data_IF_098265972071
#
_entry.id   IF_098265972071
#
_cell.length_a   1.000
_cell.length_b   1.000
_cell.length_c   1.000
_cell.angle_alpha   90.00
_cell.angle_beta   90.00
_cell.angle_gamma   90.00
#
_symmetry.space_group_name_H-M   'P 1'
#
loop_
_entity.id
_entity.type
_entity.pdbx_description
1 polymer ?
#
# COMPACT_ATOMS: atom_id res chain seq x y z
N UNK A 1 13.59 21.40 8.50
CA UNK A 1 13.58 21.79 7.11
C UNK A 1 12.01 22.34 6.45
N UNK A 2 10.97 21.21 6.75
CA UNK A 2 9.77 21.42 6.07
C UNK A 2 9.46 22.75 7.26
N UNK A 3 9.02 22.98 8.17
CA UNK A 3 8.67 24.17 8.98
C UNK A 3 8.89 25.44 8.19
N UNK A 4 10.36 25.28 8.08
CA UNK A 4 10.69 26.87 7.38
C UNK A 4 9.89 27.25 6.07
N UNK A 5 9.37 26.46 5.50
CA UNK A 5 8.94 26.71 4.23
C UNK A 5 7.53 27.14 4.27
N UNK A 6 6.88 26.49 5.32
CA UNK A 6 5.51 26.55 5.40
C UNK A 6 5.30 27.73 6.30
N UNK A 7 5.83 28.60 7.11
CA UNK A 7 6.33 29.97 7.68
C UNK A 7 6.56 31.29 6.44
N UNK A 8 7.54 30.69 5.41
CA UNK A 8 7.76 31.48 4.37
C UNK A 8 6.77 31.46 3.11
N UNK A 9 5.97 30.60 2.80
CA UNK A 9 4.97 30.71 2.11
C UNK A 9 3.29 31.45 2.56
N UNK A 10 3.07 31.11 4.17
CA UNK A 10 2.20 32.11 4.87
C UNK A 10 2.80 33.39 5.07
N UNK A 11 3.96 33.94 5.07
CA UNK A 11 4.51 35.49 4.98
C UNK A 11 4.24 35.94 3.34
N UNK A 12 4.36 35.46 2.61
CA UNK A 12 4.06 35.70 1.23
C UNK A 12 2.93 36.53 1.13
N UNK A 13 1.93 35.44 1.53
CA UNK A 13 0.12 36.16 1.19
C UNK A 13 -0.20 36.71 2.07
N UNK A 14 -0.16 38.53 1.69
CA UNK A 14 -0.17 39.46 2.71
C UNK A 14 -2.29 39.67 3.03
N UNK A 15 -3.05 38.67 2.12
CA UNK A 15 -4.44 38.93 2.23
C UNK A 15 -4.66 37.81 3.58
N UNK A 16 -5.39 38.10 4.78
CA UNK A 16 -6.06 37.22 5.93
C UNK A 16 -7.11 36.56 5.55
N UNK A 17 -7.92 36.52 4.33
CA UNK A 17 -9.24 35.61 3.15
C UNK A 17 -8.04 34.42 3.18
N UNK A 18 -6.88 34.55 2.43
CA UNK A 18 -6.38 33.23 1.93
C UNK A 18 -5.63 32.84 2.68
N UNK A 19 -4.95 33.33 3.56
CA UNK A 19 -4.74 32.75 4.65
C UNK A 19 -5.21 31.64 5.17
N UNK A 20 -6.21 31.71 5.56
CA UNK A 20 -7.27 31.44 6.52
C UNK A 20 -7.90 29.59 5.61
N UNK A 21 -8.23 29.96 4.36
CA UNK A 21 -8.67 28.91 3.34
C UNK A 21 -7.55 27.83 3.11
N UNK A 22 -6.15 28.33 2.83
CA UNK A 22 -4.97 27.86 3.02
C UNK A 22 -4.81 26.97 3.85
N UNK A 23 -5.05 27.31 5.31
CA UNK A 23 -4.78 26.13 6.48
C UNK A 23 -6.07 25.60 6.18
N UNK A 24 -7.27 26.15 6.14
CA UNK A 24 -8.60 24.68 6.23
C UNK A 24 -8.37 23.62 5.26
N UNK A 25 -7.82 24.18 4.11
CA UNK A 25 -7.54 23.04 2.89
C UNK A 25 -6.33 21.90 3.30
N UNK A 26 -5.21 22.57 3.70
CA UNK A 26 -4.14 22.01 4.82
C UNK A 26 -4.74 21.09 5.87
N UNK A 27 -5.49 21.81 6.63
CA UNK A 27 -5.90 20.82 7.44
C UNK A 27 -6.46 19.45 7.15
N UNK A 28 -7.83 19.79 6.01
CA UNK A 28 -8.36 18.67 4.82
C UNK A 28 -7.93 18.11 4.52
N UNK A 29 -6.97 18.27 4.06
CA UNK A 29 -5.32 17.43 3.50
C UNK A 29 -4.44 16.04 4.59
N UNK A 30 -4.46 16.83 5.88
CA UNK A 30 -3.98 15.61 6.66
C UNK A 30 -4.74 14.74 7.55
N UNK A 31 -6.46 15.61 7.53
CA UNK A 31 -7.35 14.58 8.28
C UNK A 31 -7.53 13.28 7.30
N UNK A 32 -7.43 13.62 5.86
CA UNK A 32 -7.66 12.37 4.70
C UNK A 32 -6.56 11.79 5.14
N UNK A 33 -5.50 12.10 5.37
CA UNK A 33 -3.73 10.75 5.32
C UNK A 33 -4.30 9.76 6.31
N UNK A 34 -4.70 10.91 7.41
CA UNK A 34 -4.99 9.99 8.92
C UNK A 34 -5.73 8.56 8.96
N UNK A 35 -6.71 8.76 8.28
CA UNK A 35 -7.58 7.48 7.93
C UNK A 35 -7.47 6.35 7.05
N UNK A 36 -6.38 6.26 6.45
CA UNK A 36 -5.91 5.20 5.42
C UNK A 36 -5.20 4.32 6.67
N UNK A 37 -5.50 3.29 6.45
CA UNK A 37 -4.75 2.63 7.62
C UNK A 37 -4.26 1.00 6.30
N UNK A 38 -3.17 1.60 6.35
CA UNK A 38 -2.19 0.56 4.99
C UNK A 38 -2.32 -1.11 5.81
N UNK A 39 -3.04 -1.58 5.92
CA UNK A 39 -2.39 -3.37 6.33
C UNK A 39 -2.16 -3.94 5.25
N UNK A 40 -1.56 -5.42 5.69
CA UNK A 40 -1.45 -6.25 4.99
C UNK A 40 -2.48 -6.93 4.20
N UNK A 41 -2.48 -8.18 3.50
CA UNK A 41 -3.56 -9.01 3.54
C UNK A 41 -4.03 -9.57 4.74
N UNK A 42 -5.48 -9.65 5.06
CA UNK A 42 -5.50 -10.00 5.88
C UNK A 42 -4.92 -11.45 5.83
N UNK A 43 -4.36 -12.01 7.29
CA UNK A 43 -3.98 -13.76 7.84
C UNK A 43 -5.08 -14.68 7.34
N UNK A 44 -4.68 -15.54 6.56
CA UNK A 44 -5.97 -16.41 6.27
C UNK A 44 -6.15 -17.57 7.44
N UNK A 45 -7.04 -17.68 8.25
CA UNK A 45 -7.92 -18.92 9.06
C UNK A 45 -7.42 -20.41 8.84
N UNK A 46 -7.68 -20.99 9.63
CA UNK A 46 -7.02 -22.51 9.66
C UNK A 46 -9.01 -23.22 9.53
N UNK A 47 -9.53 -22.47 8.46
CA UNK A 47 -10.85 -22.94 8.41
C UNK A 47 -11.21 -22.71 6.95
N UNK A 48 -11.77 -23.89 6.12
CA UNK A 48 -11.99 -24.01 4.69
C UNK A 48 -12.19 -22.58 4.09
N UNK A 49 -13.47 -22.00 4.44
CA UNK A 49 -14.11 -21.17 4.03
C UNK A 49 -12.82 -19.88 3.83
N UNK A 50 -11.62 -19.92 4.29
CA UNK A 50 -11.00 -18.48 4.39
C UNK A 50 -9.59 -19.18 3.54
N UNK A 51 -9.39 -20.60 3.68
CA UNK A 51 -8.22 -21.06 2.77
C UNK A 51 -8.92 -21.15 1.03
N UNK A 52 -10.28 -21.29 0.78
CA UNK A 52 -10.59 -21.37 -0.38
C UNK A 52 -11.53 -20.09 -1.00
N UNK A 53 -11.47 -19.12 -0.48
CA UNK A 53 -11.16 -17.73 -0.90
C UNK A 53 -9.92 -16.99 -1.75
N UNK A 54 -8.85 -18.39 -1.49
CA UNK A 54 -7.37 -17.65 -2.14
C UNK A 54 -7.81 -17.34 -3.66
N UNK A 55 -7.10 -16.65 -3.90
CA UNK A 55 -7.47 -16.18 -5.65
C UNK A 55 -6.20 -16.47 -6.20
N UNK A 56 -5.70 -17.04 -7.32
CA UNK A 56 -4.65 -17.32 -7.84
C UNK A 56 -4.21 -16.03 -8.67
N UNK A 57 -3.16 -16.02 -8.47
CA UNK A 57 -2.83 -14.57 -9.66
C UNK A 57 -2.57 -14.89 -10.80
N UNK A 58 -3.05 -13.58 -11.40
CA UNK A 58 -3.52 -13.91 -12.82
C UNK A 58 -2.22 -14.55 -13.72
N UNK A 59 -0.95 -14.08 -13.45
CA UNK A 59 0.34 -14.88 -14.36
C UNK A 59 -0.15 -16.69 -14.51
N UNK A 60 -0.70 -17.04 -13.15
CA UNK A 60 -0.28 -18.24 -12.90
C UNK A 60 -1.74 -19.03 -13.61
N UNK A 61 -2.71 -18.60 -13.44
CA UNK A 61 -3.53 -18.75 -14.49
C UNK A 61 -3.46 -18.44 -15.99
N UNK A 62 -3.09 -17.52 -16.43
CA UNK A 62 -3.03 -17.26 -17.81
C UNK A 62 -1.36 -18.40 -18.28
N UNK A 63 -0.39 -19.07 -17.10
CA UNK A 63 0.74 -19.67 -17.69
C UNK A 63 -0.54 -21.06 -18.44
N UNK A 64 0.17 -21.83 -19.68
CA UNK A 64 -0.31 -22.95 -20.53
C UNK A 64 0.26 -24.53 -20.04
N UNK A 65 1.43 -23.80 -20.13
CA UNK A 65 2.80 -24.73 -19.85
C UNK A 65 3.65 -24.94 -18.53
N UNK A 66 3.58 -25.71 -17.97
CA UNK A 66 4.43 -25.94 -16.82
C UNK A 66 5.77 -27.22 -17.14
N UNK A 67 6.92 -26.83 -16.45
CA UNK A 67 7.48 -27.97 -16.01
C UNK A 67 7.92 -28.18 -15.10
N UNK A 68 7.91 -29.41 -14.47
CA UNK A 68 7.88 -29.64 -13.50
C UNK A 68 9.50 -30.30 -13.39
N UNK A 69 10.56 -30.32 -12.00
CA UNK A 69 11.71 -30.73 -12.04
C UNK A 69 11.70 -31.28 -10.62
N UNK A 70 11.61 -32.73 -10.47
CA UNK A 70 12.00 -33.66 -9.13
C UNK A 70 13.75 -33.68 -9.00
N UNK A 71 14.67 -32.58 -8.77
CA UNK A 71 16.02 -33.41 -8.33
C UNK A 71 15.73 -32.96 -6.92
N UNK A 72 16.67 -33.93 -5.77
CA UNK A 72 16.83 -33.80 -4.93
C UNK A 72 18.55 -35.03 -4.41
N UNK A 73 18.09 -35.24 -3.10
CA UNK A 73 19.18 -35.95 -2.95
C UNK A 73 19.21 -37.40 -3.23
N UNK A 74 18.30 -37.44 -4.00
CA UNK A 74 17.56 -39.13 -4.25
C UNK A 74 17.70 -39.30 -6.25
N UNK A 75 18.44 -37.96 -6.56
CA UNK A 75 18.95 -37.88 -7.73
C UNK A 75 20.56 -38.06 -7.76
N UNK A 76 20.97 -38.17 -6.36
CA UNK A 76 22.72 -37.98 -6.63
C UNK A 76 22.91 -40.29 -6.79
N UNK A 77 23.75 -40.75 -7.42
CA UNK A 77 24.34 -41.86 -7.62
C UNK A 77 24.60 -42.57 -6.64
N UNK A 78 23.53 -43.77 -6.41
CA UNK A 78 24.20 -44.79 -5.18
C UNK A 78 25.36 -45.45 -5.48
#
# INVERSE_FOLDING_TARGET
MEYFLIIRIFRNLKSTTMQIKLLLIICLMIGTFSLTKVTAQEPYKATWESLDSHKMPQWYDDAKIGLSMHWGVYSVPA
#
